data_IF_040094277129
#
_entry.id   IF_040094277129
#
_cell.length_a   1.000
_cell.length_b   1.000
_cell.length_c   1.000
_cell.angle_alpha   90.00
_cell.angle_beta   90.00
_cell.angle_gamma   90.00
#
_symmetry.space_group_name_H-M   'P 1'
#
loop_
_entity.id
_entity.type
_entity.pdbx_description
1 polymer ?
#
# COMPACT_ATOMS: atom_id res chain seq x y z
N UNK A 1 -18.82 -12.20 3.31
CA UNK A 1 -19.64 -11.04 3.48
C UNK A 1 -18.75 -10.31 3.06
N UNK A 2 -19.73 -9.56 1.92
CA UNK A 2 -18.27 -8.19 1.65
C UNK A 2 -19.57 -6.77 1.95
N UNK A 3 -18.86 -6.16 2.46
CA UNK A 3 -19.15 -5.17 3.09
C UNK A 3 -18.23 -3.65 2.13
N UNK A 4 -18.97 -2.79 1.42
CA UNK A 4 -18.37 -2.08 0.72
C UNK A 4 -17.37 -0.87 1.12
N UNK A 5 -16.91 -0.67 0.39
CA UNK A 5 -16.45 0.95 -0.09
C UNK A 5 -15.85 0.99 -1.81
N UNK A 6 -17.24 1.44 -2.81
CA UNK A 6 -16.98 1.40 -4.09
C UNK A 6 -16.59 3.00 -4.43
N UNK A 7 -15.29 3.27 -4.07
CA UNK A 7 -14.48 4.20 -4.69
C UNK A 7 -13.26 3.76 -4.49
N UNK A 8 -12.63 3.52 -5.90
CA UNK A 8 -11.59 3.40 -6.42
C UNK A 8 -11.50 4.51 -7.28
N UNK A 9 -11.06 6.14 -6.79
CA UNK A 9 -10.92 7.31 -7.76
C UNK A 9 -9.85 6.75 -8.30
N UNK A 10 -10.08 6.25 -9.46
CA UNK A 10 -9.03 5.76 -10.81
C UNK A 10 -8.75 7.25 -11.45
N UNK A 11 -8.98 8.23 -11.05
CA UNK A 11 -8.16 9.51 -11.73
C UNK A 11 -7.00 10.43 -10.87
N UNK A 12 -6.07 10.38 -10.96
CA UNK A 12 -4.64 10.81 -10.35
C UNK A 12 -3.83 10.87 -11.68
N UNK A 13 -4.50 11.30 -13.11
CA UNK A 13 -3.36 11.33 -13.99
C UNK A 13 -2.28 12.72 -13.91
N UNK A 14 -1.86 13.08 -12.48
CA UNK A 14 -0.70 13.73 -12.05
C UNK A 14 0.44 12.86 -11.76
N UNK A 15 1.41 13.90 -12.61
CA UNK A 15 2.86 13.14 -12.70
C UNK A 15 3.40 12.98 -11.21
N UNK A 16 4.00 11.85 -10.83
CA UNK A 16 4.76 11.80 -9.99
C UNK A 16 5.78 12.71 -9.57
N UNK A 17 5.42 13.55 -8.23
CA UNK A 17 5.90 14.54 -8.14
C UNK A 17 7.10 14.54 -6.89
N UNK A 18 8.37 14.73 -7.22
CA UNK A 18 9.54 15.13 -6.14
C UNK A 18 10.01 13.75 -5.68
N UNK A 19 9.79 12.71 -6.96
CA UNK A 19 10.50 10.88 -6.71
C UNK A 19 9.52 10.03 -5.72
N UNK A 20 8.43 10.88 -5.27
CA UNK A 20 7.33 10.26 -4.57
C UNK A 20 6.43 9.53 -5.54
N UNK A 21 6.19 8.35 -5.27
CA UNK A 21 4.45 7.21 -6.18
C UNK A 21 3.53 8.24 -6.18
N UNK A 22 2.74 8.34 -7.30
CA UNK A 22 1.56 8.77 -7.56
C UNK A 22 0.83 8.58 -6.25
N UNK A 23 -0.30 9.53 -5.79
CA UNK A 23 -1.22 9.03 -4.79
C UNK A 23 -1.89 7.82 -5.00
N UNK A 24 -2.63 6.90 -4.15
CA UNK A 24 -2.94 5.54 -4.33
C UNK A 24 -2.08 4.46 -4.46
N UNK A 25 -2.56 3.48 -5.26
CA UNK A 25 -2.23 2.11 -5.82
C UNK A 25 -1.54 2.52 -7.47
N UNK A 26 -0.44 1.81 -7.37
CA UNK A 26 0.72 1.93 -8.76
C UNK A 26 0.55 0.43 -9.21
N UNK A 27 0.71 0.60 -10.73
CA UNK A 27 0.95 -0.38 -11.75
C UNK A 27 1.53 -1.57 -10.89
N UNK A 28 0.94 -3.06 -11.03
CA UNK A 28 1.78 -4.47 -11.01
C UNK A 28 1.99 -4.75 -9.52
N UNK A 29 0.76 -3.76 -8.60
CA UNK A 29 0.94 -3.92 -7.29
C UNK A 29 0.29 -5.02 -6.82
N UNK A 30 1.04 -6.13 -6.05
CA UNK A 30 -0.17 -6.93 -5.18
C UNK A 30 0.09 -6.56 -3.65
N UNK A 31 -0.97 -7.19 -3.20
CA UNK A 31 -1.42 -7.00 -1.74
C UNK A 31 -2.28 -8.25 -1.34
N UNK A 32 -1.90 -8.54 -0.66
CA UNK A 32 -2.73 -9.60 0.48
C UNK A 32 -2.66 -9.59 1.87
N UNK A 33 -4.39 -9.07 2.39
CA UNK A 33 -4.65 -8.73 3.86
C UNK A 33 -3.73 -7.46 3.97
N UNK A 34 -3.86 -6.56 3.74
CA UNK A 34 -3.38 -4.83 4.08
C UNK A 34 -4.26 -3.87 4.02
N UNK A 35 -4.27 -3.24 4.72
CA UNK A 35 -4.98 -2.20 5.20
C UNK A 35 -4.38 -1.01 4.45
N UNK A 36 -4.74 -0.40 3.67
CA UNK A 36 -4.19 0.68 3.09
C UNK A 36 -5.09 2.06 3.46
N UNK A 37 -4.45 3.26 4.49
CA UNK A 37 -4.98 4.24 4.89
C UNK A 37 -5.42 5.36 3.60
N UNK A 38 -6.13 6.45 4.36
CA UNK A 38 -5.94 7.85 3.78
C UNK A 38 -4.14 8.51 2.83
N UNK A 39 -4.59 8.60 1.41
CA UNK A 39 -3.46 8.96 1.01
C UNK A 39 -2.53 8.54 1.07
N UNK A 40 -2.27 6.89 1.59
CA UNK A 40 -1.12 6.09 1.32
C UNK A 40 -0.66 6.35 -0.25
N UNK A 41 0.56 6.25 -0.68
CA UNK A 41 1.23 5.86 -1.69
C UNK A 41 2.06 5.01 -2.25
N UNK A 42 1.32 3.82 -2.99
CA UNK A 42 2.26 2.59 -3.27
C UNK A 42 2.97 2.27 -4.63
N UNK A 43 4.14 2.55 -4.57
CA UNK A 43 4.40 2.73 -5.79
C UNK A 43 4.23 1.44 -6.78
N UNK A 44 5.05 1.45 -8.03
CA UNK A 44 4.79 0.70 -9.44
C UNK A 44 5.36 -1.01 -8.94
N UNK A 45 4.83 -2.27 -8.97
CA UNK A 45 5.50 -3.50 -8.93
C UNK A 45 5.76 -3.80 -7.18
N UNK A 46 5.06 -3.16 -6.14
CA UNK A 46 5.51 -3.04 -4.67
C UNK A 46 4.55 -4.32 -4.57
N UNK A 47 4.61 -5.01 -3.76
CA UNK A 47 4.07 -6.31 -3.58
C UNK A 47 4.10 -6.54 -1.82
N UNK A 48 3.03 -6.24 -1.32
CA UNK A 48 2.78 -6.20 0.62
C UNK A 48 2.08 -7.81 0.58
N UNK A 49 2.66 -8.34 0.69
CA UNK A 49 2.23 -9.82 1.01
C UNK A 49 3.31 -10.64 2.42
N UNK A 50 2.70 -10.70 3.30
CA UNK A 50 3.12 -11.35 4.58
C UNK A 50 3.11 -12.81 4.52
N UNK A 51 3.85 -13.11 3.31
CA UNK A 51 4.08 -14.80 3.24
C UNK A 51 4.92 -15.72 4.65
N UNK A 52 5.94 -14.66 5.58
CA UNK A 52 6.10 -15.50 6.73
C UNK A 52 5.22 -15.50 7.36
N UNK A 53 4.14 -15.00 7.46
CA UNK A 53 2.66 -15.12 8.56
C UNK A 53 3.08 -14.08 10.03
N UNK A 54 4.60 -12.96 9.88
CA UNK A 54 4.67 -12.06 10.68
C UNK A 54 3.70 -11.51 11.55
N UNK A 55 3.53 -11.71 12.76
CA UNK A 55 2.49 -11.02 13.69
C UNK A 55 2.76 -9.59 13.53
N UNK A 56 3.84 -9.23 14.34
CA UNK A 56 4.24 -7.98 14.16
C UNK A 56 5.87 -7.32 13.58
N UNK A 57 5.65 -6.30 13.21
CA UNK A 57 6.78 -5.56 12.56
C UNK A 57 6.29 -3.74 12.00
N UNK A 58 7.81 -3.56 12.03
CA UNK A 58 7.46 -2.22 11.77
C UNK A 58 8.84 -1.92 10.46
N UNK A 59 8.24 -1.39 9.52
CA UNK A 59 8.95 -1.28 8.40
C UNK A 59 9.14 -0.12 7.33
N UNK A 60 9.11 0.29 6.31
CA UNK A 60 9.57 1.95 6.09
C UNK A 60 8.56 1.98 5.39
N UNK A 61 7.28 2.74 5.49
CA UNK A 61 6.41 3.08 5.18
C UNK A 61 4.81 1.81 5.46
N UNK A 62 4.94 1.13 6.03
CA UNK A 62 4.17 0.14 6.83
C UNK A 62 4.59 -0.38 7.76
N UNK A 63 3.92 -0.96 8.83
CA UNK A 63 3.44 -1.79 10.06
C UNK A 63 3.01 -3.34 9.72
N UNK A 64 3.08 -4.01 10.23
CA UNK A 64 2.67 -5.39 10.56
C UNK A 64 1.86 -5.49 11.97
N UNK A 65 0.38 -5.77 12.10
CA UNK A 65 -0.21 -5.78 13.47
C UNK A 65 -1.01 -7.03 12.80
N UNK A 66 -0.82 -7.99 14.10
CA UNK A 66 -2.46 -9.58 14.28
C UNK A 66 -1.98 -9.75 12.69
N UNK A 67 -0.69 -10.01 11.85
CA UNK A 67 -0.46 -10.79 10.42
C UNK A 67 -1.19 -9.48 9.43
N UNK A 68 -1.52 -8.62 9.72
CA UNK A 68 -1.85 -7.41 8.66
C UNK A 68 -0.81 -6.70 8.64
N UNK A 69 -0.80 -6.26 6.96
CA UNK A 69 -0.17 -5.28 6.82
C UNK A 69 -1.11 -3.97 7.25
N UNK A 70 -0.03 -2.62 7.07
CA UNK A 70 -0.87 -2.01 7.23
C UNK A 70 -0.11 -0.61 7.06
N UNK A 71 -0.22 0.05 5.85
CA UNK A 71 0.22 1.37 5.47
C UNK A 71 -0.92 2.66 6.09
N UNK A 72 0.08 3.56 6.90
CA UNK A 72 -0.71 4.16 7.45
C UNK A 72 -0.91 5.46 6.71
N UNK A 73 -1.50 6.39 7.37
CA UNK A 73 -2.15 7.74 6.41
C UNK A 73 -0.69 8.46 5.93
N UNK A 74 -0.79 8.81 4.80
CA UNK A 74 0.24 9.62 4.21
C UNK A 74 1.74 8.53 4.12
N UNK A 75 1.16 7.27 3.75
CA UNK A 75 2.23 6.31 3.99
C UNK A 75 2.60 6.01 2.71
N UNK A 76 4.38 5.75 2.40
CA UNK A 76 4.99 5.75 1.48
C UNK A 76 5.60 4.31 1.33
N UNK A 77 5.49 3.36 -0.01
CA UNK A 77 5.93 2.24 -0.22
C UNK A 77 6.18 2.64 -1.68
N UNK A 78 7.79 2.53 -1.60
CA UNK A 78 8.77 2.45 -3.02
C UNK A 78 8.47 1.78 -4.01
N UNK A 79 8.10 1.88 -4.92
CA UNK A 79 8.31 1.09 -6.24
C UNK A 79 9.29 -0.37 -6.15
N UNK A 80 8.49 -1.63 -6.34
CA UNK A 80 9.18 -2.69 -6.34
C UNK A 80 9.44 -3.08 -4.83
N UNK A 81 8.97 -2.55 -3.54
CA UNK A 81 9.28 -2.87 -2.45
C UNK A 81 8.84 -3.94 -1.89
N UNK A 82 9.14 -4.88 -1.20
CA UNK A 82 8.29 -5.78 -0.76
C UNK A 82 8.79 -5.98 0.51
N UNK A 83 6.92 -6.77 1.06
CA UNK A 83 7.22 -6.46 2.64
C UNK A 83 6.95 -7.81 2.97
#
# INVERSE_FOLDING_TARGET
MLLGADFCEADDDAPARDGNPRLGIGRDVVLDRVIVDKNARIGDGARLVNEAGVMRADGDGYYIRDGVVVVPKDGVIKPGQSV
#
